data_IF_415678102707
#
_entry.id   IF_415678102707
#
_cell.length_a   1.000
_cell.length_b   1.000
_cell.length_c   1.000
_cell.angle_alpha   90.00
_cell.angle_beta   90.00
_cell.angle_gamma   90.00
#
_symmetry.space_group_name_H-M   'P 1'
#
loop_
_entity.id
_entity.type
_entity.pdbx_description
1 polymer ?
#
# COMPACT_ATOMS: atom_id res chain seq x y z
N UNK A 1 55.78 -0.45 -15.01
CA UNK A 1 55.44 1.07 -15.42
C UNK A 1 54.80 1.49 -14.24
N UNK A 2 55.27 2.09 -13.15
CA UNK A 2 54.42 2.74 -12.44
C UNK A 2 53.49 3.96 -13.06
N UNK A 3 52.62 3.53 -13.11
CA UNK A 3 51.43 4.86 -14.14
C UNK A 3 50.50 5.47 -12.55
N UNK A 4 51.14 6.14 -11.82
CA UNK A 4 50.40 7.13 -11.12
C UNK A 4 48.92 8.00 -12.14
N UNK A 5 47.98 7.37 -11.21
CA UNK A 5 46.69 8.15 -11.52
C UNK A 5 46.01 9.29 -10.29
N UNK A 6 46.49 10.76 -11.21
CA UNK A 6 45.62 11.75 -10.46
C UNK A 6 44.17 11.66 -10.59
N UNK A 7 42.67 11.67 -9.72
CA UNK A 7 41.69 11.74 -9.79
C UNK A 7 41.54 13.15 -9.19
N UNK A 8 41.33 14.31 -9.72
CA UNK A 8 40.66 15.68 -9.21
C UNK A 8 39.25 15.54 -9.11
N UNK A 9 38.71 16.06 -7.67
CA UNK A 9 37.50 16.22 -7.68
C UNK A 9 37.12 17.94 -7.56
N UNK A 10 35.82 18.13 -7.56
CA UNK A 10 35.29 19.47 -8.01
C UNK A 10 35.50 20.36 -6.57
N UNK A 11 36.40 19.95 -5.74
CA UNK A 11 37.07 20.61 -4.39
C UNK A 11 38.07 20.78 -4.51
N UNK A 12 38.94 20.44 -5.41
CA UNK A 12 40.18 20.70 -6.03
C UNK A 12 41.38 20.44 -5.10
N UNK A 13 41.09 18.45 -4.80
CA UNK A 13 41.49 17.99 -3.71
C UNK A 13 42.70 16.95 -4.77
N UNK A 14 43.86 17.05 -5.11
CA UNK A 14 44.48 15.98 -5.50
C UNK A 14 44.79 14.79 -4.69
N UNK A 15 44.30 13.42 -4.85
CA UNK A 15 44.95 12.43 -4.34
C UNK A 15 46.35 11.54 -5.06
N UNK A 16 47.11 11.86 -4.42
CA UNK A 16 47.97 10.86 -5.50
C UNK A 16 48.46 8.96 -4.53
N UNK A 17 48.10 8.74 -5.23
CA UNK A 17 48.29 7.01 -4.95
C UNK A 17 49.31 6.35 -5.80
N UNK A 18 50.60 6.14 -4.65
CA UNK A 18 51.81 5.32 -5.11
C UNK A 18 51.41 4.11 -4.59
N UNK A 19 50.82 3.11 -5.42
CA UNK A 19 50.73 1.55 -5.06
C UNK A 19 50.27 0.87 -6.14
N UNK A 20 50.23 -0.72 -6.05
CA UNK A 20 50.18 -1.21 -7.47
C UNK A 20 48.22 -1.60 -7.13
N UNK A 21 47.70 -0.74 -7.69
CA UNK A 21 46.16 -1.32 -8.19
C UNK A 21 45.74 -2.50 -8.23
N UNK A 22 45.15 -3.67 -7.80
CA UNK A 22 44.96 -5.09 -8.29
C UNK A 22 43.66 -4.59 -9.04
N UNK A 23 43.63 -4.28 -10.15
CA UNK A 23 42.26 -4.49 -10.74
C UNK A 23 41.34 -6.09 -11.17
N UNK A 24 41.41 -6.11 -10.11
CA UNK A 24 40.48 -7.54 -9.73
C UNK A 24 39.70 -7.70 -11.67
N UNK A 25 40.24 -8.74 -12.56
CA UNK A 25 39.29 -8.74 -13.77
C UNK A 25 37.94 -8.57 -13.23
N UNK A 26 37.34 -7.95 -13.83
CA UNK A 26 35.69 -7.71 -13.44
C UNK A 26 35.35 -7.74 -15.02
N UNK A 27 35.79 -8.36 -15.69
CA UNK A 27 35.56 -8.67 -17.15
C UNK A 27 35.05 -10.47 -17.42
N UNK A 28 34.85 -11.25 -16.39
CA UNK A 28 34.07 -12.49 -16.65
C UNK A 28 32.49 -12.70 -16.37
N UNK A 29 32.09 -11.11 -16.00
CA UNK A 29 30.17 -11.38 -16.31
C UNK A 29 29.78 -10.40 -16.50
N UNK A 30 30.69 -9.81 -17.86
CA UNK A 30 29.51 -8.38 -18.47
C UNK A 30 28.89 -9.35 -19.61
N UNK A 31 27.84 -9.97 -19.30
CA UNK A 31 26.83 -10.52 -20.34
C UNK A 31 26.50 -9.35 -21.28
N UNK A 32 27.13 -8.93 -22.15
CA UNK A 32 26.50 -8.47 -23.73
C UNK A 32 25.44 -8.48 -23.73
N UNK A 33 24.31 -7.80 -23.79
CA UNK A 33 22.94 -7.82 -23.87
C UNK A 33 22.20 -7.96 -24.84
N UNK A 34 23.60 -7.82 -26.12
CA UNK A 34 22.80 -7.91 -27.82
C UNK A 34 24.24 -9.07 -27.77
N UNK A 35 24.90 -9.88 -27.38
CA UNK A 35 25.26 -10.98 -27.73
C UNK A 35 23.88 -12.08 -28.23
N UNK A 36 23.86 -12.47 -29.79
CA UNK A 36 22.79 -13.41 -29.75
C UNK A 36 23.06 -14.68 -29.49
N UNK A 37 23.82 -15.62 -28.49
CA UNK A 37 24.61 -16.91 -28.16
C UNK A 37 24.59 -16.69 -26.69
N UNK A 38 24.10 -15.27 -25.83
CA UNK A 38 23.64 -15.69 -24.65
C UNK A 38 22.34 -16.20 -24.59
N UNK A 39 21.75 -17.99 -23.62
CA UNK A 39 20.62 -18.23 -23.71
C UNK A 39 19.61 -16.62 -22.74
N UNK A 40 18.41 -16.52 -23.60
CA UNK A 40 17.47 -15.42 -22.85
C UNK A 40 17.24 -15.95 -21.26
N UNK A 41 17.68 -15.11 -20.11
CA UNK A 41 17.61 -15.36 -18.76
C UNK A 41 15.99 -15.64 -19.06
N UNK A 42 16.05 -16.81 -18.57
CA UNK A 42 14.05 -16.83 -18.15
C UNK A 42 13.33 -15.88 -17.60
N UNK A 43 12.32 -14.90 -18.20
CA UNK A 43 11.96 -14.20 -17.86
C UNK A 43 11.63 -14.64 -15.99
N UNK A 44 11.75 -13.40 -14.91
CA UNK A 44 11.28 -13.92 -13.55
C UNK A 44 10.02 -14.29 -13.45
N UNK A 45 9.94 -16.05 -13.15
CA UNK A 45 8.72 -16.45 -12.49
C UNK A 45 7.38 -15.23 -12.08
N UNK A 46 6.78 -14.97 -12.24
CA UNK A 46 5.87 -14.66 -11.46
C UNK A 46 5.34 -15.39 -10.38
N UNK A 47 5.14 -15.16 -8.87
CA UNK A 47 4.90 -16.20 -7.90
C UNK A 47 3.22 -16.09 -7.87
N UNK A 48 2.77 -17.59 -7.55
CA UNK A 48 1.17 -17.50 -7.93
C UNK A 48 1.24 -17.99 -6.42
N UNK A 49 0.09 -17.51 -5.78
CA UNK A 49 -0.25 -17.44 -4.64
C UNK A 49 -1.63 -18.05 -4.85
N UNK A 50 -2.16 -19.28 -4.15
CA UNK A 50 -3.49 -19.44 -3.18
C UNK A 50 -3.93 -18.66 -1.90
N UNK A 51 -4.61 -17.71 -2.12
CA UNK A 51 -5.40 -16.66 -0.98
C UNK A 51 -6.46 -17.84 -0.06
N UNK A 52 -6.73 -18.09 0.96
CA UNK A 52 -7.16 -18.81 1.77
C UNK A 52 -8.08 -18.87 2.40
N UNK A 53 -8.01 -17.18 2.70
CA UNK A 53 -9.18 -16.01 4.07
C UNK A 53 -8.99 -15.40 3.02
N UNK A 54 -10.45 -14.29 3.49
CA UNK A 54 -10.97 -12.80 2.85
C UNK A 54 -12.09 -12.74 3.55
N UNK A 55 -12.48 -11.45 3.41
CA UNK A 55 -13.70 -10.78 3.71
C UNK A 55 -13.70 -9.70 3.37
N UNK A 56 -15.20 -9.32 2.90
CA UNK A 56 -16.02 -8.35 2.33
C UNK A 56 -16.42 -7.47 3.25
N UNK A 57 -16.42 -5.92 2.77
CA UNK A 57 -16.89 -4.86 3.40
C UNK A 57 -17.33 -4.15 2.62
N UNK A 58 -19.15 -3.49 3.17
CA UNK A 58 -19.33 -2.51 2.13
C UNK A 58 -18.86 -0.98 2.39
N UNK A 59 -18.20 -0.62 2.32
CA UNK A 59 -17.64 0.76 2.94
C UNK A 59 -18.99 2.30 2.54
N UNK A 60 -19.41 2.35 1.41
CA UNK A 60 -20.72 2.82 1.39
C UNK A 60 -21.37 2.34 0.28
N UNK A 61 -22.56 3.50 -0.42
CA UNK A 61 -23.25 2.56 -1.57
C UNK A 61 -22.97 1.69 -2.36
N UNK A 62 -21.65 1.65 -3.22
CA UNK A 62 -21.47 1.22 -4.60
C UNK A 62 -19.37 0.67 -4.21
N UNK A 63 -19.01 1.33 -2.89
CA UNK A 63 -17.69 1.21 -2.88
C UNK A 63 -17.57 -0.08 -1.53
N UNK A 64 -16.89 -1.07 -1.98
CA UNK A 64 -16.35 -2.54 -1.11
C UNK A 64 -15.55 -2.18 -1.04
N UNK A 65 -14.56 -3.10 0.39
CA UNK A 65 -13.55 -3.52 0.62
C UNK A 65 -13.33 -4.49 0.48
N UNK A 66 -12.55 -5.64 -0.32
CA UNK A 66 -11.80 -6.94 -0.18
C UNK A 66 -10.95 -7.14 0.28
N UNK A 67 -10.32 -7.87 1.12
CA UNK A 67 -9.13 -8.41 1.70
C UNK A 67 -9.28 -9.74 1.76
N UNK A 68 -7.96 -10.33 1.41
CA UNK A 68 -7.54 -11.37 1.04
C UNK A 68 -5.80 -11.88 1.77
N UNK A 69 -6.18 -12.76 2.19
CA UNK A 69 -5.20 -13.66 2.81
C UNK A 69 -4.27 -14.60 2.58
N UNK A 70 -3.28 -15.50 2.24
CA UNK A 70 -2.71 -16.31 1.89
C UNK A 70 -2.47 -16.82 3.91
N UNK A 71 -2.79 -18.35 3.55
CA UNK A 71 -2.76 -19.44 4.65
C UNK A 71 -1.35 -19.97 4.94
N UNK A 72 0.04 -19.55 4.77
CA UNK A 72 0.87 -19.82 4.38
C UNK A 72 1.88 -18.92 5.66
N UNK A 73 2.49 -20.12 6.32
CA UNK A 73 3.17 -18.97 7.11
C UNK A 73 4.48 -18.73 7.35
N UNK A 74 5.09 -18.96 6.08
CA UNK A 74 6.22 -18.68 5.70
C UNK A 74 6.41 -17.43 5.08
N UNK A 75 4.96 -17.10 3.79
CA UNK A 75 5.45 -16.11 3.37
C UNK A 75 3.64 -15.73 3.22
N UNK A 76 3.78 -14.41 3.88
CA UNK A 76 2.42 -13.83 4.63
C UNK A 76 2.04 -13.02 3.16
N UNK A 77 0.98 -13.49 2.23
CA UNK A 77 0.36 -12.24 0.98
C UNK A 77 -0.73 -11.56 1.32
N UNK A 78 -0.94 -10.81 2.01
CA UNK A 78 -2.13 -10.04 1.93
C UNK A 78 -2.71 -8.93 0.64
N UNK A 79 -3.60 -9.31 0.07
CA UNK A 79 -4.33 -8.01 -1.19
C UNK A 79 -5.51 -7.15 -0.24
N UNK A 80 -5.34 -6.16 -0.61
CA UNK A 80 -6.58 -5.13 -0.08
C UNK A 80 -6.93 -4.04 -1.05
N UNK A 81 -8.37 -4.67 -2.40
CA UNK A 81 -8.99 -4.11 -3.13
C UNK A 81 -10.22 -3.50 -2.60
N UNK A 82 -10.12 -2.04 -3.36
CA UNK A 82 -11.09 -0.92 -3.08
C UNK A 82 -11.96 -1.34 -4.59
N UNK A 83 -13.22 -2.21 -4.48
CA UNK A 83 -13.79 -1.82 -5.50
C UNK A 83 -15.16 -1.08 -5.66
N UNK A 84 -15.14 -0.41 -6.73
CA UNK A 84 -16.32 0.31 -6.94
C UNK A 84 -17.35 -1.19 -8.02
N UNK A 85 -18.42 -0.32 -7.20
CA UNK A 85 -19.90 -1.62 -8.03
C UNK A 85 -20.61 -0.78 -8.54
N UNK A 86 -21.85 -1.57 -9.52
CA UNK A 86 -22.64 -0.83 -10.00
C UNK A 86 -23.70 -0.73 -8.29
N UNK A 87 -24.32 0.39 -8.58
CA UNK A 87 -25.26 0.56 -7.35
C UNK A 87 -26.32 -0.11 -7.43
N UNK A 88 -26.72 -1.22 -6.60
CA UNK A 88 -27.14 -2.25 -6.27
C UNK A 88 -27.46 -2.75 -4.76
N UNK A 89 -28.45 -3.11 -4.66
CA UNK A 89 -28.90 -3.21 -3.44
C UNK A 89 -28.80 -4.98 -2.68
N UNK A 90 -28.05 -5.52 -3.83
CA UNK A 90 -26.94 -6.75 -3.19
C UNK A 90 -26.33 -6.83 -2.93
N UNK A 91 -25.82 -6.99 -1.86
CA UNK A 91 -24.29 -7.41 -0.75
C UNK A 91 -23.55 -8.37 -1.74
N UNK A 92 -24.03 -8.81 -2.72
CA UNK A 92 -22.32 -9.34 -3.14
C UNK A 92 -22.24 -8.63 -4.60
N UNK A 93 -20.57 -9.11 -4.05
CA UNK A 93 -19.60 -8.82 -5.73
C UNK A 93 -20.47 -9.35 -6.77
N UNK A 94 -20.85 -8.43 -7.76
CA UNK A 94 -20.89 -8.36 -9.46
C UNK A 94 -19.99 -9.36 -9.67
N UNK A 95 -20.45 -10.55 -10.79
CA UNK A 95 -19.03 -11.25 -11.55
C UNK A 95 -18.74 -10.84 -12.31
N UNK A 96 -17.32 -10.73 -12.94
CA UNK A 96 -16.80 -10.05 -14.14
C UNK A 96 -15.50 -9.66 -14.30
N UNK A 97 -14.89 -8.96 -14.66
CA UNK A 97 -13.38 -8.54 -14.78
C UNK A 97 -13.32 -7.11 -14.02
N UNK A 98 -12.63 -6.98 -13.09
CA UNK A 98 -12.43 -5.42 -12.29
C UNK A 98 -11.27 -5.20 -12.80
N UNK A 99 -10.97 -3.84 -13.16
CA UNK A 99 -9.82 -3.03 -14.03
C UNK A 99 -9.19 -1.99 -13.34
N UNK A 100 -7.87 -1.86 -12.35
CA UNK A 100 -7.46 -1.04 -11.91
C UNK A 100 -7.07 0.43 -12.46
N UNK A 101 -7.76 1.47 -11.79
CA UNK A 101 -8.39 2.91 -12.83
C UNK A 101 -8.11 3.73 -11.11
N UNK A 102 -7.71 4.79 -11.65
CA UNK A 102 -8.13 5.75 -11.06
C UNK A 102 -9.62 6.72 -11.28
N UNK A 103 -10.11 6.52 -12.05
CA UNK A 103 -11.31 6.68 -12.38
C UNK A 103 -12.50 5.65 -11.63
N UNK A 104 -13.60 6.69 -11.00
CA UNK A 104 -14.14 5.85 -10.54
C UNK A 104 -15.38 5.42 -11.18
N UNK A 105 -15.56 4.93 -12.42
CA UNK A 105 -16.24 4.06 -13.01
C UNK A 105 -16.54 2.38 -11.91
N UNK A 106 -17.77 2.45 -12.66
CA UNK A 106 -18.09 0.84 -12.30
C UNK A 106 -17.06 -0.26 -12.40
N UNK A 107 -17.30 -1.68 -11.90
CA UNK A 107 -16.38 -2.72 -11.92
C UNK A 107 -15.33 -2.29 -12.01
N UNK A 108 -14.92 -0.99 -11.47
CA UNK A 108 -13.19 -1.10 -11.29
C UNK A 108 -12.98 -1.43 -9.67
N UNK A 109 -11.81 -1.25 -9.76
CA UNK A 109 -10.48 -1.09 -8.97
C UNK A 109 -10.26 0.09 -8.49
N UNK A 110 -10.37 0.76 -7.61
CA UNK A 110 -9.28 1.82 -7.46
C UNK A 110 -7.80 1.44 -6.96
N UNK A 111 -6.97 1.83 -8.03
CA UNK A 111 -5.58 1.41 -8.16
C UNK A 111 -4.93 2.56 -6.72
N UNK A 112 -5.27 3.88 -6.67
CA UNK A 112 -4.17 4.88 -5.74
C UNK A 112 -4.96 4.32 -4.64
N UNK A 113 -5.36 3.71 -3.81
CA UNK A 113 -5.85 2.75 -2.67
C UNK A 113 -5.56 1.58 -2.20
N UNK A 114 -5.63 1.20 -3.62
CA UNK A 114 -5.51 -1.03 -3.73
C UNK A 114 -4.15 -1.21 -3.45
N UNK A 115 -3.58 -2.17 -3.19
CA UNK A 115 -2.51 -2.42 -2.95
C UNK A 115 -2.26 -4.12 -2.59
N UNK A 116 -1.07 -4.47 -2.33
CA UNK A 116 -0.92 -5.68 -1.89
C UNK A 116 0.66 -5.98 -0.84
N UNK A 117 0.61 -6.68 0.09
CA UNK A 117 2.02 -6.53 0.94
C UNK A 117 2.35 -8.61 0.77
N UNK A 118 3.39 -8.18 0.93
CA UNK A 118 4.70 -9.26 0.94
C UNK A 118 4.90 -9.31 2.75
N UNK A 119 4.96 -9.96 3.45
CA UNK A 119 5.56 -10.45 4.59
C UNK A 119 7.02 -10.79 4.66
N UNK A 120 7.74 -10.83 4.87
CA UNK A 120 9.07 -10.94 4.74
C UNK A 120 9.69 -11.44 6.17
N UNK A 121 9.70 -12.84 6.13
CA UNK A 121 10.09 -13.46 8.41
C UNK A 121 11.51 -13.36 7.77
N UNK A 122 12.47 -13.58 6.95
CA UNK A 122 13.69 -13.52 7.38
C UNK A 122 14.20 -11.90 7.58
N UNK A 123 13.40 -10.83 7.08
CA UNK A 123 13.98 -9.66 7.45
C UNK A 123 13.20 -8.81 8.23
N UNK A 124 12.38 -9.39 9.81
CA UNK A 124 12.22 -9.07 10.76
C UNK A 124 10.85 -8.97 10.72
N UNK A 125 9.92 -9.44 10.16
CA UNK A 125 8.46 -9.84 8.82
C UNK A 125 8.34 -8.70 8.57
N UNK A 126 9.19 -7.70 8.64
CA UNK A 126 8.96 -6.72 7.39
C UNK A 126 8.11 -6.25 6.22
N UNK A 127 7.05 -5.71 6.17
CA UNK A 127 6.01 -5.86 5.56
C UNK A 127 6.09 -4.57 4.12
N UNK A 128 6.52 -5.43 3.13
CA UNK A 128 6.98 -4.59 2.03
C UNK A 128 5.37 -4.56 1.06
N UNK A 129 4.85 -3.42 0.90
CA UNK A 129 3.94 -3.11 0.40
C UNK A 129 4.06 -2.99 -0.98
N UNK A 130 3.29 -3.26 -2.09
CA UNK A 130 3.23 -2.96 -3.65
C UNK A 130 1.90 -2.42 -3.96
N UNK A 131 2.26 -0.87 -4.45
CA UNK A 131 0.68 -0.52 -5.04
C UNK A 131 0.31 -1.04 -6.48
N UNK A 132 -0.84 -1.14 -6.50
CA UNK A 132 -1.73 -1.56 -7.79
C UNK A 132 -0.88 -0.41 -8.96
N UNK A 133 -0.65 -1.09 -9.85
CA UNK A 133 -0.93 -0.66 -11.16
C UNK A 133 -2.09 -0.53 -11.57
N UNK A 134 -2.56 0.28 -12.38
CA UNK A 134 -3.58 0.93 -13.69
C UNK A 134 -3.62 -0.22 -14.63
N UNK A 135 -4.44 -0.57 -14.93
CA UNK A 135 -4.87 -2.04 -15.88
C UNK A 135 -4.63 -2.81 -15.88
N UNK A 136 -4.25 -3.21 -14.11
CA UNK A 136 -3.95 -4.53 -13.74
C UNK A 136 -5.97 -4.92 -12.85
N UNK A 137 -5.73 -6.69 -13.88
CA UNK A 137 -7.34 -7.44 -13.82
C UNK A 137 -7.73 -8.28 -12.70
N UNK A 138 -8.04 -8.07 -12.35
CA UNK A 138 -8.69 -9.12 -11.52
C UNK A 138 -10.29 -9.77 -12.35
N UNK A 139 -10.94 -11.01 -11.60
CA UNK A 139 -11.76 -11.32 -12.61
C UNK A 139 -12.34 -12.32 -11.13
N UNK A 140 -13.69 -12.30 -11.07
CA UNK A 140 -14.49 -12.43 -9.92
C UNK A 140 -15.83 -13.53 -10.50
N UNK A 141 -15.47 -14.66 -10.25
CA UNK A 141 -17.27 -15.16 -10.07
C UNK A 141 -17.59 -15.30 -9.18
N UNK A 142 -19.45 -15.07 -8.56
CA UNK A 142 -20.23 -15.02 -7.76
C UNK A 142 -20.57 -16.47 -7.87
N UNK A 143 -20.96 -17.37 -7.07
CA UNK A 143 -21.61 -18.34 -7.25
C UNK A 143 -23.06 -18.12 -6.18
N UNK A 144 -23.13 -17.08 -5.10
CA UNK A 144 -24.16 -16.93 -4.85
C UNK A 144 -23.42 -17.52 -3.12
N UNK A 145 -24.23 -16.78 -2.07
CA UNK A 145 -24.19 -17.10 -0.32
C UNK A 145 -22.82 -16.38 0.07
N UNK A 146 -21.94 -15.53 -0.65
CA UNK A 146 -20.76 -15.27 -1.02
C UNK A 146 -20.20 -16.04 -0.76
N UNK A 147 -20.21 -16.60 -1.70
CA UNK A 147 -19.18 -17.89 -2.20
C UNK A 147 -18.35 -17.25 -3.95
N UNK A 148 -17.04 -17.39 -4.00
CA UNK A 148 -16.45 -16.95 -4.96
C UNK A 148 -14.88 -16.96 -5.25
N UNK A 149 -14.97 -17.31 -6.53
CA UNK A 149 -14.07 -17.73 -7.07
C UNK A 149 -13.04 -16.29 -7.61
N UNK A 150 -11.60 -15.96 -7.51
CA UNK A 150 -10.92 -14.44 -7.56
C UNK A 150 -9.78 -14.70 -7.85
N UNK A 151 -9.67 -14.37 -8.82
CA UNK A 151 -8.02 -14.77 -9.85
C UNK A 151 -7.77 -13.25 -10.52
N UNK A 152 -6.38 -13.35 -10.49
CA UNK A 152 -5.70 -12.45 -11.80
C UNK A 152 -4.30 -12.20 -11.38
N UNK A 153 -3.38 -11.78 -12.06
CA UNK A 153 -2.00 -11.08 -12.12
C UNK A 153 -2.45 -9.45 -11.71
N UNK A 154 -1.58 -9.48 -10.61
CA UNK A 154 -1.59 -8.24 -9.93
C UNK A 154 -0.07 -7.54 -10.45
N UNK A 155 0.30 -6.01 -10.84
CA UNK A 155 0.70 -5.54 -11.64
C UNK A 155 0.78 -4.42 -10.58
N UNK A 156 2.69 -3.97 -10.18
CA UNK A 156 2.48 -3.26 -8.58
C UNK A 156 3.68 -1.94 -8.77
N UNK A 157 3.69 -1.74 -7.98
CA UNK A 157 5.64 -1.17 -7.57
C UNK A 157 5.27 -0.98 -6.01
N UNK A 158 6.80 -1.78 -5.61
CA UNK A 158 6.96 -2.07 -4.46
C UNK A 158 6.97 -0.01 -4.00
N UNK A 159 6.55 -0.05 -2.92
CA UNK A 159 7.54 0.98 -1.75
C UNK A 159 8.55 1.28 -1.28
N UNK A 160 8.88 0.15 -0.81
CA UNK A 160 10.53 -0.11 -0.54
C UNK A 160 11.31 -0.34 -1.79
N UNK A 161 11.69 -0.46 -2.88
CA UNK A 161 12.38 -0.38 -3.91
C UNK A 161 11.98 0.59 -5.07
N UNK A 162 10.94 0.67 -5.20
CA UNK A 162 10.16 1.48 -6.12
C UNK A 162 10.45 0.60 -7.45
N UNK A 163 10.75 -0.55 -7.15
CA UNK A 163 10.99 -1.74 -8.30
C UNK A 163 9.00 -2.24 -8.96
N UNK A 164 8.82 -2.50 -10.41
CA UNK A 164 8.04 -3.29 -10.48
C UNK A 164 8.08 -4.53 -10.14
N UNK A 165 6.84 -4.83 -9.76
CA UNK A 165 6.39 -6.38 -8.72
C UNK A 165 5.07 -6.72 -9.77
N UNK A 166 5.09 -8.55 -9.43
CA UNK A 166 4.22 -9.03 -10.05
C UNK A 166 3.35 -10.23 -8.84
N UNK A 167 2.11 -10.31 -8.79
CA UNK A 167 1.63 -11.12 -8.10
C UNK A 167 0.62 -11.92 -8.97
N UNK A 168 0.64 -13.30 -9.02
CA UNK A 168 -0.17 -13.97 -9.50
C UNK A 168 -1.38 -14.21 -8.20
N UNK A 169 -2.75 -14.12 -8.12
CA UNK A 169 -3.68 -14.46 -7.08
C UNK A 169 -4.88 -15.72 -7.74
N UNK A 170 -5.01 -16.36 -6.58
CA UNK A 170 -6.45 -17.45 -7.15
C UNK A 170 -6.98 -17.28 -5.20
N UNK A 171 -8.12 -17.11 -5.44
CA UNK A 171 -8.88 -17.61 -4.10
C UNK A 171 -9.99 -18.33 -4.57
N UNK A 172 -10.74 -19.28 -3.86
CA UNK A 172 -11.83 -19.92 -3.89
C UNK A 172 -12.53 -20.12 -2.73
N UNK A 173 -13.52 -19.44 -2.17
CA UNK A 173 -14.44 -19.77 -1.17
C UNK A 173 -15.30 -18.79 -0.22
N UNK A 174 -15.49 -18.93 0.93
CA UNK A 174 -16.77 -17.84 1.18
C UNK A 174 -16.14 -16.37 1.96
N UNK A 175 -16.50 -15.45 1.42
CA UNK A 175 -15.81 -14.15 1.85
C UNK A 175 -17.31 -13.95 2.82
N UNK A 176 -16.37 -13.96 4.46
CA UNK A 176 -17.89 -12.93 5.03
C UNK A 176 -18.05 -11.37 4.91
N UNK A 177 -19.07 -11.02 4.95
CA UNK A 177 -19.74 -10.18 4.57
C UNK A 177 -20.38 -9.30 5.56
N UNK A 178 -19.35 -7.85 5.96
CA UNK A 178 -19.82 -6.90 6.99
C UNK A 178 -20.27 -5.71 6.59
N UNK A 179 -21.65 -5.12 6.75
CA UNK A 179 -21.80 -3.69 6.36
C UNK A 179 -21.23 -2.93 7.30
N UNK A 180 -19.96 -1.98 7.06
CA UNK A 180 -19.30 -0.85 7.53
C UNK A 180 -20.62 0.21 7.13
N UNK A 181 -21.26 0.20 8.50
CA UNK A 181 -22.40 1.38 9.15
C UNK A 181 -20.98 2.51 9.75
N UNK A 182 -20.74 3.07 8.78
CA UNK A 182 -20.03 4.58 9.19
C UNK A 182 -20.44 5.09 10.67
N UNK A 183 -19.92 4.91 11.82
CA UNK A 183 -20.14 4.74 12.98
C UNK A 183 -20.70 6.41 13.16
N UNK A 184 -22.29 6.55 13.11
CA UNK A 184 -22.93 7.87 13.25
C UNK A 184 -22.14 8.97 13.60
N UNK A 185 -22.03 10.07 13.01
CA UNK A 185 -20.75 11.07 13.64
C UNK A 185 -21.22 10.97 15.03
N UNK A 186 -20.66 10.96 15.77
CA UNK A 186 -20.69 11.22 17.18
C UNK A 186 -20.80 12.93 17.54
N UNK A 187 -21.96 13.18 17.49
CA UNK A 187 -21.67 14.78 17.43
C UNK A 187 -21.07 15.35 18.71
N UNK A 188 -19.85 15.94 18.68
CA UNK A 188 -19.11 15.91 19.80
C UNK A 188 -19.79 16.90 21.05
N UNK A 189 -20.28 16.22 21.90
CA UNK A 189 -21.13 16.16 23.29
C UNK A 189 -20.09 17.69 23.87
N UNK A 190 -20.89 19.01 22.87
CA UNK A 190 -20.31 20.25 23.91
C UNK A 190 -20.60 20.30 25.62
N UNK A 191 -19.66 19.75 26.03
CA UNK A 191 -19.80 19.59 27.67
C UNK A 191 -20.33 21.72 27.86
N UNK A 192 -21.29 21.66 28.19
CA UNK A 192 -21.70 23.24 28.34
C UNK A 192 -21.18 23.37 30.04
N UNK A 193 -20.27 24.08 30.13
CA UNK A 193 -19.57 24.37 31.14
C UNK A 193 -19.46 25.55 32.03
N UNK A 194 -20.81 26.34 32.84
CA UNK A 194 -21.28 27.01 32.95
C UNK A 194 -19.93 28.07 34.06
N UNK A 195 -19.76 28.96 33.76
CA UNK A 195 -18.58 29.46 33.97
C UNK A 195 -19.16 30.89 35.03
N UNK A 196 -19.07 30.82 36.30
CA UNK A 196 -19.74 31.48 37.29
C UNK A 196 -19.01 33.04 37.88
N UNK A 197 -17.39 32.57 37.63
CA UNK A 197 -16.73 33.84 38.06
C UNK A 197 -15.86 34.56 37.29
N UNK A 198 -15.51 35.08 36.93
CA UNK A 198 -14.93 36.19 35.52
C UNK A 198 -14.08 37.61 36.19
N UNK A 199 -12.93 37.42 35.97
CA UNK A 199 -12.78 38.66 36.32
C UNK A 199 -11.82 39.18 34.66
N UNK A 200 -12.24 40.32 34.65
CA UNK A 200 -11.46 41.26 33.55
C UNK A 200 -10.41 42.06 33.98
N UNK A 201 -9.30 41.70 33.80
CA UNK A 201 -8.24 42.81 33.84
C UNK A 201 -7.52 43.81 32.41
N UNK A 202 -7.34 45.00 32.70
CA UNK A 202 -6.93 45.55 31.61
C UNK A 202 -5.40 45.66 32.04
N UNK A 203 -4.78 45.31 30.99
CA UNK A 203 -2.81 45.04 30.77
C UNK A 203 -2.69 46.52 29.98
N UNK A 204 -2.95 47.07 29.29
CA UNK A 204 -2.61 47.99 28.35
C UNK A 204 -2.26 47.94 27.05
N UNK A 205 -2.84 49.19 26.43
CA UNK A 205 -3.33 49.55 25.06
C UNK A 205 -4.11 49.63 24.62
N UNK A 206 -5.67 49.17 25.20
CA UNK A 206 -7.00 48.50 24.84
C UNK A 206 -6.80 46.88 24.94
N UNK A 207 -5.95 46.37 25.53
CA UNK A 207 -5.74 45.03 25.68
C UNK A 207 -6.36 44.00 26.59
N UNK A 208 -7.25 43.49 26.80
CA UNK A 208 -8.01 42.96 28.14
C UNK A 208 -7.78 41.57 28.49
N UNK A 209 -7.75 41.06 29.14
CA UNK A 209 -7.28 39.67 30.13
C UNK A 209 -8.62 39.17 30.39
N UNK A 210 -9.54 38.26 29.91
CA UNK A 210 -10.87 37.56 30.34
C UNK A 210 -10.70 36.25 30.96
N UNK A 211 -10.47 36.20 32.38
CA UNK A 211 -10.58 35.29 32.97
C UNK A 211 -11.95 34.14 33.41
N UNK A 212 -12.12 33.34 33.04
CA UNK A 212 -12.75 32.68 33.11
C UNK A 212 -13.15 31.73 34.33
N UNK A 213 -13.60 31.04 35.38
CA UNK A 213 -13.39 30.17 36.34
C UNK A 213 -15.12 29.12 36.30
N UNK A 214 -14.54 27.96 36.63
CA UNK A 214 -15.86 26.70 36.89
C UNK A 214 -16.54 27.42 38.45
N UNK A 215 -18.15 27.40 38.58
CA UNK A 215 -18.00 27.50 39.90
C UNK A 215 -18.04 26.19 41.31
N UNK A 216 -17.60 25.48 40.42
CA UNK A 216 -17.65 23.93 40.97
C UNK A 216 -15.75 23.63 41.41
N UNK A 217 -15.33 24.04 42.31
CA UNK A 217 -13.97 24.04 42.53
C UNK A 217 -13.99 22.27 43.38
N UNK A 218 -13.83 21.25 42.46
CA UNK A 218 -13.92 19.53 42.90
C UNK A 218 -12.43 19.18 42.21
N UNK A 219 -11.67 20.16 42.03
CA UNK A 219 -10.13 19.35 42.06
C UNK A 219 -9.28 19.89 42.18
#
# INVERSE_FOLDING_TARGET
QDGGSIMENEAGVAFAFTGRLLISDYSEDYEDPDDPDTPDDPAPEVPEVTMSTGSLYRYNDNIYYLQLKDANPADLYETTFYLKLPASDSPLLASGDYMAATTGEEMTIDASKSFWNFTDKDNHNDKIKNRLKEGTKIHIVSSGDHNYTITGTLEGTSDKTGKNTALKINFSGTLPFEDYADPEPVEPTVAEVTMTIGNLDYYDGNIYTLTLKDANPTD
#
